data_IF_211708193572
#
_entry.id   IF_211708193572
#
_cell.length_a   1.000
_cell.length_b   1.000
_cell.length_c   1.000
_cell.angle_alpha   90.00
_cell.angle_beta   90.00
_cell.angle_gamma   90.00
#
_symmetry.space_group_name_H-M   'P 1'
#
loop_
_entity.id
_entity.type
_entity.pdbx_description
1 polymer ?
#
# COMPACT_ATOMS: atom_id res chain seq x y z
N UNK A 1 -18.43 28.49 -34.07
CA UNK A 1 -19.30 27.20 -34.65
C UNK A 1 -17.90 26.23 -34.92
N UNK A 2 -17.08 26.72 -35.84
CA UNK A 2 -16.30 26.00 -36.55
C UNK A 2 -15.21 25.04 -35.30
N UNK A 3 -15.10 26.12 -34.41
CA UNK A 3 -13.68 25.51 -33.46
C UNK A 3 -14.45 24.58 -32.57
N UNK A 4 -15.73 24.90 -32.23
CA UNK A 4 -16.01 23.69 -31.02
C UNK A 4 -16.92 22.41 -31.63
N UNK A 5 -16.84 22.26 -33.30
CA UNK A 5 -17.55 20.52 -33.40
C UNK A 5 -15.86 20.28 -33.94
N UNK A 6 -15.08 20.77 -34.51
CA UNK A 6 -13.70 20.35 -34.76
C UNK A 6 -13.19 19.60 -33.75
N UNK A 7 -12.86 20.77 -32.31
CA UNK A 7 -12.44 20.22 -30.86
C UNK A 7 -13.43 18.55 -30.41
N UNK A 8 -14.42 18.88 -30.55
CA UNK A 8 -15.52 17.82 -30.42
C UNK A 8 -15.10 16.42 -31.07
N UNK A 9 -15.09 16.33 -31.81
CA UNK A 9 -14.93 15.63 -33.52
C UNK A 9 -13.26 14.90 -32.98
N UNK A 10 -12.31 15.93 -32.96
CA UNK A 10 -10.93 15.77 -32.91
C UNK A 10 -10.60 14.68 -31.09
N UNK A 11 -10.93 15.45 -30.56
CA UNK A 11 -10.67 14.53 -28.86
C UNK A 11 -11.32 13.48 -28.87
N UNK A 12 -12.67 13.13 -29.53
CA UNK A 12 -13.12 11.91 -29.61
C UNK A 12 -12.97 10.79 -30.15
N UNK A 13 -12.45 11.86 -31.03
CA UNK A 13 -11.60 10.32 -32.42
C UNK A 13 -10.15 10.54 -31.94
N UNK A 14 -9.59 11.15 -31.07
CA UNK A 14 -8.08 10.62 -30.31
C UNK A 14 -8.48 9.86 -29.17
N UNK A 15 -9.56 10.25 -28.42
CA UNK A 15 -9.80 9.11 -27.02
C UNK A 15 -10.12 7.61 -27.34
N UNK A 16 -10.73 7.57 -28.70
CA UNK A 16 -10.97 6.27 -29.32
C UNK A 16 -9.94 5.83 -29.53
N UNK A 17 -9.36 6.26 -30.78
CA UNK A 17 -7.79 5.60 -30.84
C UNK A 17 -6.84 5.11 -29.53
N UNK A 18 -6.80 5.84 -28.75
CA UNK A 18 -5.80 5.32 -27.14
C UNK A 18 -7.21 4.74 -26.83
N UNK A 19 -8.50 4.19 -26.69
CA UNK A 19 -9.07 3.36 -25.74
C UNK A 19 -8.64 1.96 -26.57
N UNK A 20 -8.68 2.08 -27.59
CA UNK A 20 -8.59 0.75 -28.95
C UNK A 20 -6.72 0.29 -28.59
N UNK A 21 -5.96 1.37 -28.38
CA UNK A 21 -4.92 0.71 -28.30
C UNK A 21 -3.99 0.15 -26.90
N UNK A 22 -4.73 0.80 -25.60
CA UNK A 22 -5.23 0.36 -24.37
C UNK A 22 -5.65 -1.21 -24.73
N UNK A 23 -6.60 -1.18 -25.33
CA UNK A 23 -7.63 -2.72 -25.31
C UNK A 23 -6.73 -4.04 -25.91
N UNK A 24 -6.40 -3.15 -27.06
CA UNK A 24 -5.74 -4.37 -28.28
C UNK A 24 -3.86 -4.36 -28.29
N UNK A 25 -3.39 -3.31 -27.59
CA UNK A 25 -1.81 -3.23 -27.42
C UNK A 25 -1.43 -4.64 -26.86
N UNK A 26 -0.25 -5.18 -27.53
CA UNK A 26 0.17 -6.33 -26.91
C UNK A 26 1.35 -5.91 -26.10
N UNK A 27 1.49 -4.40 -25.62
CA UNK A 27 2.80 -4.10 -24.70
C UNK A 27 2.42 -3.69 -23.41
N UNK A 28 1.19 -4.21 -22.48
CA UNK A 28 1.09 -4.68 -21.56
C UNK A 28 1.76 -5.83 -20.90
N UNK A 29 2.55 -5.60 -20.18
CA UNK A 29 3.03 -6.77 -19.03
C UNK A 29 2.01 -6.78 -17.93
N UNK A 30 1.39 -6.11 -17.42
CA UNK A 30 0.61 -5.87 -16.18
C UNK A 30 -0.88 -5.69 -16.93
N UNK A 31 -1.69 -6.51 -16.37
CA UNK A 31 -3.29 -6.36 -16.33
C UNK A 31 -3.72 -5.57 -15.51
N UNK A 32 -3.08 -5.04 -13.92
CA UNK A 32 -3.72 -4.19 -13.24
C UNK A 32 -3.52 -2.94 -13.77
N UNK A 33 -2.36 -2.64 -14.76
CA UNK A 33 -1.95 -1.22 -15.07
C UNK A 33 -2.72 -0.87 -16.46
N UNK A 34 -2.63 -1.90 -17.25
CA UNK A 34 -3.87 -1.82 -18.56
C UNK A 34 -5.32 -1.39 -17.52
N UNK A 35 -5.53 -2.21 -16.97
CA UNK A 35 -7.22 -1.51 -16.03
C UNK A 35 -7.42 -0.38 -15.73
N UNK A 36 -6.10 -0.04 -14.87
CA UNK A 36 -6.54 1.28 -14.24
C UNK A 36 -6.33 2.64 -15.40
N UNK A 37 -5.18 2.22 -16.31
CA UNK A 37 -5.67 3.42 -17.50
C UNK A 37 -6.74 3.54 -18.20
N UNK A 38 -7.55 1.85 -18.63
CA UNK A 38 -8.91 2.19 -18.96
C UNK A 38 -10.23 2.69 -18.29
N UNK A 39 -9.61 3.00 -16.92
CA UNK A 39 -10.52 3.40 -16.24
C UNK A 39 -10.71 4.63 -15.83
N UNK A 40 -9.07 5.29 -16.34
CA UNK A 40 -8.84 6.82 -16.48
C UNK A 40 -9.66 7.40 -17.36
N UNK A 41 -9.61 6.65 -18.75
CA UNK A 41 -10.05 6.84 -19.69
C UNK A 41 -11.43 6.90 -19.76
N UNK A 42 -11.75 6.37 -18.86
CA UNK A 42 -13.74 6.04 -18.49
C UNK A 42 -13.72 7.53 -17.95
N UNK A 43 -13.08 7.73 -16.81
CA UNK A 43 -13.22 8.93 -16.39
C UNK A 43 -13.62 10.36 -17.19
N UNK A 44 -12.43 10.26 -18.40
CA UNK A 44 -11.86 11.44 -18.65
C UNK A 44 -13.55 11.65 -19.73
N UNK A 45 -13.60 10.11 -20.42
CA UNK A 45 -14.84 10.21 -21.08
C UNK A 45 -16.44 10.47 -20.69
N UNK A 46 -16.25 9.97 -19.04
CA UNK A 46 -17.67 10.68 -18.59
C UNK A 46 -17.40 11.85 -18.24
N UNK A 47 -16.31 12.34 -17.61
CA UNK A 47 -16.42 14.12 -17.64
C UNK A 47 -16.46 14.91 -18.93
N UNK A 48 -15.82 14.60 -19.98
CA UNK A 48 -16.10 14.66 -21.22
C UNK A 48 -18.06 15.29 -21.86
N UNK A 49 -18.72 13.41 -21.49
CA UNK A 49 -20.04 13.62 -21.75
C UNK A 49 -20.97 14.33 -20.56
N UNK A 50 -20.25 14.76 -19.04
CA UNK A 50 -20.99 15.72 -18.20
C UNK A 50 -20.92 17.53 -18.93
N UNK A 51 -19.72 17.50 -19.66
CA UNK A 51 -19.17 18.89 -19.76
C UNK A 51 -19.71 19.10 -21.18
N UNK A 52 -20.02 18.14 -21.98
CA UNK A 52 -20.94 17.98 -23.16
C UNK A 52 -22.16 18.26 -22.97
N UNK A 53 -22.95 18.20 -22.32
CA UNK A 53 -24.37 18.33 -21.74
C UNK A 53 -24.30 19.73 -21.14
N UNK A 54 -23.22 19.99 -20.44
CA UNK A 54 -22.60 21.13 -19.92
C UNK A 54 -22.50 22.26 -20.57
N UNK A 55 -22.68 21.77 -22.53
CA UNK A 55 -21.57 22.60 -23.18
C UNK A 55 -23.44 23.41 -23.97
N UNK A 56 -23.58 24.16 -23.04
CA UNK A 56 -24.31 25.80 -23.63
C UNK A 56 -25.82 25.50 -24.20
N UNK A 57 -26.42 24.87 -24.03
CA UNK A 57 -28.10 25.40 -24.81
C UNK A 57 -28.64 26.07 -23.78
N UNK A 58 -28.05 27.37 -24.03
CA UNK A 58 -28.60 28.49 -23.74
C UNK A 58 -28.45 29.29 -22.43
N UNK A 59 -27.42 29.16 -21.74
CA UNK A 59 -26.57 29.52 -20.47
C UNK A 59 -25.53 30.52 -20.55
N UNK A 60 -25.74 31.85 -19.64
CA UNK A 60 -24.75 32.58 -19.75
C UNK A 60 -23.44 32.21 -19.44
N UNK A 61 -22.15 33.23 -20.01
CA UNK A 61 -20.71 32.69 -19.81
C UNK A 61 -20.92 33.10 -18.10
N UNK A 62 -21.65 33.95 -17.41
CA UNK A 62 -21.84 34.18 -16.08
C UNK A 62 -21.83 32.70 -15.13
N UNK A 63 -23.54 32.01 -15.91
CA UNK A 63 -23.59 30.43 -15.09
C UNK A 63 -22.58 29.79 -15.61
N UNK A 64 -21.82 29.06 -16.13
CA UNK A 64 -20.76 28.74 -16.42
C UNK A 64 -19.59 29.12 -15.52
N UNK A 65 -18.90 30.35 -15.82
CA UNK A 65 -18.32 31.14 -14.72
C UNK A 65 -17.99 30.58 -13.40
N UNK A 66 -19.61 30.18 -13.12
CA UNK A 66 -20.02 30.18 -11.44
C UNK A 66 -19.66 28.65 -11.77
N UNK A 67 -20.37 27.78 -12.21
CA UNK A 67 -20.11 26.23 -12.10
C UNK A 67 -18.45 25.88 -11.73
N UNK A 68 -17.76 26.70 -13.20
CA UNK A 68 -16.40 26.58 -13.15
C UNK A 68 -16.03 26.68 -11.73
N UNK A 69 -16.55 27.63 -11.17
CA UNK A 69 -15.62 28.03 -9.13
C UNK A 69 -16.42 26.83 -8.51
N UNK A 70 -17.61 26.68 -8.85
CA UNK A 70 -18.28 25.47 -7.74
C UNK A 70 -17.43 24.25 -7.87
N UNK A 71 -17.15 23.87 -8.95
CA UNK A 71 -16.27 22.74 -9.38
C UNK A 71 -14.95 22.52 -8.77
N UNK A 72 -13.90 23.56 -9.05
CA UNK A 72 -12.70 24.17 -8.44
C UNK A 72 -12.74 23.57 -6.99
N UNK A 73 -14.29 24.13 -6.21
CA UNK A 73 -13.99 24.28 -4.69
C UNK A 73 -13.82 22.35 -4.36
N UNK A 74 -15.24 22.30 -5.06
CA UNK A 74 -15.64 20.77 -4.82
C UNK A 74 -14.15 19.37 -4.85
N UNK A 75 -13.71 20.02 -5.98
CA UNK A 75 -12.38 19.18 -6.13
C UNK A 75 -11.35 19.72 -5.30
N UNK A 76 -10.54 20.56 -4.90
CA UNK A 76 -9.86 21.11 -3.40
C UNK A 76 -10.33 20.37 -2.58
N UNK A 77 -11.61 20.48 -2.04
CA UNK A 77 -12.18 19.58 -0.68
C UNK A 77 -11.96 18.41 -0.97
N UNK A 78 -12.62 17.57 -1.86
CA UNK A 78 -12.09 16.21 -2.52
C UNK A 78 -10.78 15.60 -2.44
N UNK A 79 -9.85 17.02 -2.49
CA UNK A 79 -8.12 16.72 -2.51
C UNK A 79 -7.63 17.03 -0.89
N UNK A 80 -8.38 17.71 -0.17
CA UNK A 80 -7.83 17.49 1.33
C UNK A 80 -8.65 16.66 2.04
N UNK A 81 -9.79 16.12 1.16
CA UNK A 81 -9.89 15.28 2.67
C UNK A 81 -9.51 13.50 1.70
N UNK A 82 -9.37 13.58 0.82
CA UNK A 82 -7.93 12.85 0.35
C UNK A 82 -6.42 12.44 0.79
N UNK A 83 -6.09 13.74 1.36
CA UNK A 83 -5.34 13.95 1.95
C UNK A 83 -5.27 13.29 3.23
N UNK A 84 -5.88 14.06 3.85
CA UNK A 84 -6.32 13.87 5.01
C UNK A 84 -6.18 12.41 5.43
N UNK A 85 -7.13 11.81 4.70
CA UNK A 85 -7.23 10.45 4.63
C UNK A 85 -5.54 9.52 4.90
N UNK A 86 -5.31 9.67 4.11
CA UNK A 86 -3.92 9.16 3.70
C UNK A 86 -2.87 9.20 4.89
N UNK A 87 -2.83 10.80 5.37
CA UNK A 87 -1.95 10.98 6.52
C UNK A 87 -2.39 10.09 7.68
N UNK A 88 -3.60 10.09 7.90
CA UNK A 88 -3.86 9.21 9.04
C UNK A 88 -3.46 7.80 8.45
N UNK A 89 -3.64 7.11 7.90
CA UNK A 89 -3.23 5.57 7.35
C UNK A 89 -1.76 5.66 7.61
N UNK A 90 -1.38 6.80 6.94
CA UNK A 90 0.44 6.52 7.37
C UNK A 90 0.44 6.48 8.89
N UNK A 91 0.11 7.22 9.43
CA UNK A 91 -0.09 7.61 10.62
C UNK A 91 0.04 6.66 11.75
N UNK A 92 -1.33 5.41 11.21
CA UNK A 92 -1.87 3.80 11.96
C UNK A 92 -0.62 3.24 11.60
N UNK A 93 0.05 3.11 10.54
CA UNK A 93 0.97 1.80 9.45
C UNK A 93 1.81 2.17 10.70
N UNK A 94 2.65 3.68 10.59
CA UNK A 94 4.18 3.81 11.57
C UNK A 94 3.98 3.50 12.72
N UNK A 95 2.51 3.99 13.70
CA UNK A 95 2.18 2.99 14.87
C UNK A 95 2.31 1.93 15.26
N UNK A 96 2.06 1.12 14.29
CA UNK A 96 1.66 -0.49 14.26
C UNK A 96 3.05 -0.79 13.64
N UNK A 97 4.23 -0.44 12.99
CA UNK A 97 5.41 -0.67 13.01
C UNK A 97 6.23 -0.21 14.08
N UNK A 98 6.00 0.27 14.79
CA UNK A 98 6.82 1.45 16.39
C UNK A 98 6.35 -0.04 17.42
N UNK A 99 5.10 -0.73 17.45
CA UNK A 99 4.69 -1.35 17.67
C UNK A 99 5.32 -3.30 18.23
N UNK A 100 5.32 -3.18 16.63
CA UNK A 100 6.30 -4.48 16.18
C UNK A 100 7.40 -4.39 16.38
N UNK A 101 8.13 -3.70 16.11
CA UNK A 101 9.50 -3.33 16.49
C UNK A 101 9.82 -3.39 17.82
N UNK A 102 8.86 -2.66 18.74
CA UNK A 102 8.71 -3.17 20.16
C UNK A 102 9.13 -4.95 20.57
N UNK A 103 7.70 -5.25 20.23
CA UNK A 103 7.51 -6.59 20.18
C UNK A 103 8.53 -7.27 20.04
N UNK A 104 9.28 -7.51 18.61
CA UNK A 104 10.18 -8.20 18.45
C UNK A 104 11.53 -7.92 19.14
N UNK A 105 11.86 -7.10 19.74
CA UNK A 105 12.70 -6.43 20.57
C UNK A 105 13.19 -7.40 22.15
N UNK A 106 11.02 -7.30 22.27
CA UNK A 106 10.93 -8.19 23.89
C UNK A 106 11.10 -9.36 23.64
N UNK A 107 10.78 -10.17 21.92
CA UNK A 107 10.53 -11.54 21.87
C UNK A 107 12.10 -11.63 21.60
N UNK A 108 12.84 -11.10 21.09
CA UNK A 108 14.43 -11.61 21.22
C UNK A 108 15.40 -11.78 22.63
N UNK A 109 14.70 -10.62 23.45
CA UNK A 109 15.44 -10.27 24.29
C UNK A 109 15.10 -12.19 25.60
N UNK A 110 13.34 -12.16 25.42
CA UNK A 110 13.41 -13.51 26.19
C UNK A 110 13.82 -14.58 25.34
N UNK A 111 14.53 -14.81 23.86
CA UNK A 111 14.65 -16.04 23.47
C UNK A 111 16.24 -16.49 24.04
N UNK A 112 17.44 -14.88 24.00
CA UNK A 112 18.76 -14.19 24.71
C UNK A 112 18.75 -15.37 26.47
N UNK A 113 17.59 -14.70 27.24
CA UNK A 113 17.23 -15.34 28.29
C UNK A 113 17.29 -17.10 28.80
N UNK A 114 16.12 -17.31 27.51
CA UNK A 114 16.32 -18.40 27.59
C UNK A 114 17.24 -19.44 27.14
N UNK A 115 18.10 -18.56 26.27
CA UNK A 115 19.12 -20.15 26.20
C UNK A 115 19.98 -19.94 26.72
N UNK A 116 20.29 -18.92 27.44
CA UNK A 116 21.12 -18.62 28.74
C UNK A 116 20.92 -19.38 30.11
N UNK A 117 19.81 -19.27 30.59
CA UNK A 117 19.15 -20.51 31.38
C UNK A 117 19.17 -21.67 30.68
N UNK A 118 18.92 -22.12 29.40
CA UNK A 118 19.01 -23.52 29.55
C UNK A 118 21.09 -23.88 29.04
N UNK A 119 21.58 -22.92 28.82
CA UNK A 119 22.89 -23.12 28.63
C UNK A 119 23.32 -23.89 30.42
N UNK A 120 23.12 -22.99 31.29
CA UNK A 120 23.57 -22.61 33.07
C UNK A 120 22.90 -24.52 33.10
N UNK A 121 21.77 -24.60 33.11
CA UNK A 121 21.38 -26.18 33.28
C UNK A 121 22.00 -26.80 32.88
N UNK A 122 22.17 -27.02 31.55
CA UNK A 122 23.61 -28.02 31.03
C UNK A 122 24.37 -28.12 31.53
N UNK A 123 25.22 -26.59 31.64
CA UNK A 123 27.01 -26.94 32.54
C UNK A 123 26.79 -27.26 33.97
N UNK A 124 25.17 -27.37 34.65
CA UNK A 124 25.13 -28.08 35.62
C UNK A 124 24.93 -29.58 36.02
N UNK A 125 24.60 -30.14 34.69
CA UNK A 125 24.03 -31.32 34.54
C UNK A 125 25.27 -32.34 34.39
N UNK A 126 26.24 -31.54 33.35
CA UNK A 126 27.54 -32.10 32.92
C UNK A 126 28.35 -32.28 34.06
N UNK A 127 28.35 -31.07 35.02
CA UNK A 127 29.25 -31.07 36.17
C UNK A 127 29.02 -32.22 36.68
N UNK A 128 27.40 -32.69 37.55
CA UNK A 128 27.07 -33.50 38.38
C UNK A 128 27.26 -35.02 37.82
N UNK A 129 26.94 -35.01 36.05
CA UNK A 129 27.30 -36.12 35.36
C UNK A 129 28.84 -36.92 35.93
N UNK A 130 29.61 -35.38 35.73
CA UNK A 130 31.19 -36.09 36.11
C UNK A 130 31.62 -36.01 37.11
N UNK A 131 30.76 -35.78 38.51
CA UNK A 131 31.10 -35.99 40.14
C UNK A 131 30.69 -37.13 40.18
N UNK A 132 29.49 -38.21 39.52
CA UNK A 132 29.33 -39.65 39.73
C UNK A 132 29.98 -40.26 39.31
N UNK A 133 30.42 -40.04 37.76
CA UNK A 133 31.87 -40.45 37.05
C UNK A 133 32.63 -41.14 38.02
N UNK A 134 33.05 -39.87 38.36
CA UNK A 134 34.50 -39.89 39.68
C UNK A 134 33.91 -41.08 40.71
N UNK A 135 33.18 -40.56 41.30
CA UNK A 135 32.98 -41.03 42.41
C UNK A 135 32.34 -42.54 42.76
N UNK A 136 31.68 -43.22 41.24
CA UNK A 136 31.71 -44.59 40.47
C UNK A 136 33.20 -45.65 40.31
N UNK A 137 34.11 -44.20 39.89
CA UNK A 137 35.59 -44.88 39.75
C UNK A 137 36.35 -45.17 40.74
N UNK A 138 36.07 -44.13 41.51
CA UNK A 138 36.50 -44.16 43.12
C UNK A 138 36.03 -45.66 44.64
N UNK A 139 34.55 -45.62 43.69
CA UNK A 139 34.38 -47.25 44.61
C UNK A 139 34.25 -48.77 44.12
N UNK A 140 34.89 -48.33 42.83
CA UNK A 140 35.14 -49.99 42.28
C UNK A 140 36.53 -50.24 42.25
N UNK A 141 37.61 -49.94 42.77
CA UNK A 141 39.08 -50.09 43.18
C UNK A 141 39.19 -50.44 44.43
N UNK A 142 38.34 -51.20 45.54
CA UNK A 142 38.61 -52.04 46.78
C UNK A 142 37.52 -53.02 46.62
N UNK A 143 37.60 -54.04 45.53
CA UNK A 143 38.02 -55.68 45.30
C UNK A 143 39.52 -55.71 44.53
N UNK A 144 40.31 -56.34 45.75
CA UNK A 144 41.24 -56.93 45.79
C UNK A 144 41.83 -57.53 46.75
#
# INVERSE_FOLDING_TARGET
>A
MQDRETFRTGFGSKMAGVRNLVEVGDFWNDKEEQKQLLDAIEVVHKLQEKFESQVFHGESKTQVDQDIKALKVQVNDLHRERVAMIQKEAQEAETKARDWKLALLEAKKAQEEDSTEREEAQHDADHTAAQLEKTGSDHSSNAG
#
